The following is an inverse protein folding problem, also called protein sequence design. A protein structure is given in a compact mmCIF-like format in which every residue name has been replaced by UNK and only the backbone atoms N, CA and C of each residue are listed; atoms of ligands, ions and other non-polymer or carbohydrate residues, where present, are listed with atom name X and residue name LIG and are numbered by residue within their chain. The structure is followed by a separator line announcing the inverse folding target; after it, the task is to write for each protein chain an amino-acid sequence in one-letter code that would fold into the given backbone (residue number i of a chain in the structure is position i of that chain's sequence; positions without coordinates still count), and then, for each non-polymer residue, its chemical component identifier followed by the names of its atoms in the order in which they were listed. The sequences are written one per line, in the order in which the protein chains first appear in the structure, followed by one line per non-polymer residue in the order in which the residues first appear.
data_IF_801292941768
#
_entry.id   IF_801292941768
#
_cell.length_a   1.000
_cell.length_b   1.000
_cell.length_c   1.000
_cell.angle_alpha   90.00
_cell.angle_beta   90.00
_cell.angle_gamma   90.00
#
_symmetry.space_group_name_H-M   'P 1'
#
loop_
_entity.id
_entity.type
_entity.pdbx_description
1 polymer ?
#
# COMPACT_ATOMS: atom_id res chain seq x y z
N UNK A 1 14.45 1.47 0.62
CA UNK A 1 14.60 0.65 2.05
C UNK A 1 13.65 -0.32 2.43
N UNK A 2 14.99 -1.18 2.76
CA UNK A 2 14.72 -2.87 3.18
C UNK A 2 13.49 -2.91 3.94
N UNK A 3 12.62 -4.06 4.12
CA UNK A 3 11.45 -3.81 5.10
C UNK A 3 12.61 -4.19 6.59
N UNK A 4 11.24 -3.44 7.55
CA UNK A 4 11.80 -3.59 8.61
C UNK A 4 11.38 -5.06 9.00
N UNK A 5 11.83 -5.49 10.35
CA UNK A 5 11.55 -6.41 11.04
C UNK A 5 10.14 -6.70 11.62
N UNK A 6 9.31 -7.37 11.25
CA UNK A 6 8.03 -7.47 11.51
C UNK A 6 7.21 -6.87 10.39
N UNK A 7 7.68 -6.10 9.22
CA UNK A 7 6.93 -5.99 8.15
C UNK A 7 6.66 -7.61 7.09
N UNK A 8 5.68 -7.34 6.72
CA UNK A 8 5.86 -8.67 5.88
C UNK A 8 4.69 -8.09 4.36
N UNK A 9 5.02 -8.92 3.38
CA UNK A 9 4.76 -8.46 2.22
C UNK A 9 4.59 -9.49 1.17
N UNK A 10 3.18 -9.67 0.91
CA UNK A 10 3.27 -10.64 -0.33
C UNK A 10 2.16 -9.99 -1.93
N UNK A 11 2.65 -9.88 -2.93
CA UNK A 11 2.65 -9.76 -3.93
C UNK A 11 2.28 -11.19 -4.68
N UNK A 12 0.74 -11.37 -5.34
CA UNK A 12 0.69 -11.91 -6.40
C UNK A 12 -0.50 -11.90 -7.44
N UNK A 13 -0.17 -12.17 -8.50
CA UNK A 13 -1.43 -11.74 -10.07
C UNK A 13 -2.70 -12.73 -9.87
N UNK A 14 -3.58 -12.04 -9.65
CA UNK A 14 -4.74 -13.19 -10.03
C UNK A 14 -5.24 -13.67 -10.86
N UNK A 15 -5.29 -14.86 -11.41
CA UNK A 15 -5.24 -15.45 -12.57
C UNK A 15 -6.14 -15.23 -13.74
N UNK A 16 -7.48 -14.83 -13.52
CA UNK A 16 -8.67 -14.44 -14.49
C UNK A 16 -8.45 -13.27 -14.90
N UNK A 17 -8.45 -12.46 -13.94
CA UNK A 17 -8.74 -10.79 -13.79
C UNK A 17 -7.04 -10.54 -14.36
N UNK A 18 -5.95 -10.90 -14.55
CA UNK A 18 -4.53 -10.15 -14.50
C UNK A 18 -4.11 -8.59 -13.58
N UNK A 19 -5.54 -8.82 -12.82
CA UNK A 19 -5.27 -7.59 -11.52
C UNK A 19 -3.77 -8.51 -10.53
N UNK A 20 -2.92 -6.90 -10.37
CA UNK A 20 -1.54 -7.62 -9.52
C UNK A 20 -2.29 -7.04 -7.99
N UNK A 21 -2.28 -8.20 -6.92
CA UNK A 21 -2.72 -8.46 -6.01
C UNK A 21 -1.52 -8.14 -4.73
N UNK A 22 -1.55 -7.09 -3.52
CA UNK A 22 -0.95 -6.69 -2.31
C UNK A 22 -1.36 -7.23 -1.56
N UNK A 23 -0.50 -7.99 -0.52
CA UNK A 23 -1.29 -7.80 1.05
C UNK A 23 0.24 -7.40 1.69
N UNK A 24 0.30 -6.65 2.05
CA UNK A 24 1.06 -6.26 3.33
C UNK A 24 0.65 -5.36 4.89
N UNK A 25 1.64 -5.75 5.85
CA UNK A 25 1.95 -4.99 7.01
C UNK A 25 3.40 -4.15 6.96
N UNK A 26 2.91 -2.94 7.29
CA UNK A 26 3.99 -2.07 7.63
C UNK A 26 4.05 -1.97 8.95
N UNK A 27 5.44 -1.58 9.60
CA UNK A 27 5.33 -0.84 10.66
C UNK A 27 6.74 0.43 10.31
N UNK A 28 5.73 1.59 9.94
CA UNK A 28 6.28 2.92 9.66
C UNK A 28 7.21 2.95 8.51
N UNK A 29 7.05 2.09 7.32
CA UNK A 29 7.31 2.40 5.89
C UNK A 29 6.62 3.34 5.42
N UNK A 30 7.54 4.02 4.51
CA UNK A 30 7.51 5.47 3.97
C UNK A 30 8.00 4.92 2.47
N UNK A 31 6.81 5.07 1.02
CA UNK A 31 7.48 5.04 -0.01
C UNK A 31 7.72 6.87 -0.41
N UNK A 32 8.36 7.02 -0.81
CA UNK A 32 8.97 8.55 -1.51
C UNK A 32 7.64 8.91 -2.18
N UNK A 33 7.21 10.08 -2.76
CA UNK A 33 5.82 10.63 -3.71
C UNK A 33 6.45 10.16 -5.26
N UNK A 34 5.03 9.05 -5.48
CA UNK A 34 5.21 8.97 -6.91
C UNK A 34 3.70 9.39 -7.36
N UNK A 35 3.45 9.15 -8.81
CA UNK A 35 2.19 8.86 -9.32
C UNK A 35 2.37 7.06 -10.34
N UNK A 36 1.03 7.05 -10.82
CA UNK A 36 1.32 5.65 -11.40
C UNK A 36 0.25 5.91 -12.89
N UNK A 37 0.57 5.44 -13.74
CA UNK A 37 -0.37 5.21 -14.71
C UNK A 37 -1.82 4.47 -15.08
N UNK A 38 -1.57 3.43 -13.55
CA UNK A 38 -3.11 2.49 -13.61
C UNK A 38 -3.32 3.18 -12.21
N UNK A 39 -4.07 2.46 -11.70
CA UNK A 39 -5.06 3.29 -9.89
C UNK A 39 -4.89 1.59 -9.25
N UNK A 40 -4.43 2.16 -8.39
CA UNK A 40 -4.47 1.28 -6.83
C UNK A 40 -6.09 1.32 -5.87
N UNK A 41 -5.97 0.27 -5.78
CA UNK A 41 -7.62 0.77 -4.92
C UNK A 41 -7.24 -0.07 -3.16
N UNK A 42 -7.19 0.60 -2.49
CA UNK A 42 -6.43 0.13 -1.09
C UNK A 42 -7.31 0.04 0.23
N UNK A 43 -7.58 -0.92 1.04
CA UNK A 43 -8.79 -1.24 1.73
C UNK A 43 -7.37 -1.27 3.34
N UNK A 44 -7.17 -0.66 3.99
CA UNK A 44 -6.94 -0.55 5.60
C UNK A 44 -7.57 -1.71 6.20
N UNK A 45 -7.21 -2.60 6.69
CA UNK A 45 -7.21 -3.78 7.84
C UNK A 45 -6.95 -3.82 8.79
N UNK A 46 -6.14 -2.62 9.32
CA UNK A 46 -5.99 -2.80 10.59
C UNK A 46 -5.10 -1.57 10.67
N UNK A 47 -5.02 -1.05 11.62
CA UNK A 47 -4.40 0.19 11.86
C UNK A 47 -4.68 1.41 10.98
N UNK A 48 -3.37 2.31 10.84
CA UNK A 48 -4.07 3.41 10.14
C UNK A 48 -3.16 3.48 8.71
N UNK A 49 -3.26 3.84 7.97
CA UNK A 49 -2.60 3.75 6.55
C UNK A 49 -2.55 5.43 6.03
N UNK A 50 -1.37 6.31 6.11
CA UNK A 50 -1.05 7.70 5.76
C UNK A 50 -0.46 7.30 4.22
N UNK A 51 -1.03 8.50 3.96
CA UNK A 51 -0.42 8.36 2.60
C UNK A 51 -0.88 10.24 1.82
N UNK A 52 -0.41 10.49 0.57
CA UNK A 52 -0.40 11.68 0.31
C UNK A 52 -1.02 11.72 -1.41
N UNK A 53 -1.83 12.69 -0.92
CA UNK A 53 -2.81 12.83 -2.74
C UNK A 53 -2.88 14.00 -2.63
N UNK A 54 -3.42 14.60 -4.21
CA UNK A 54 -2.92 15.58 -4.58
C UNK A 54 -2.32 17.10 -3.44
N UNK A 55 -0.98 16.91 -2.93
CA UNK A 55 -0.74 17.49 -1.91
C UNK A 55 -1.48 18.11 -0.67
N UNK A 56 -2.48 16.88 -0.14
CA UNK A 56 -2.82 16.74 0.97
C UNK A 56 -2.40 15.44 1.59
N UNK A 57 -2.52 15.37 3.20
CA UNK A 57 -2.26 13.84 3.82
C UNK A 57 -3.43 13.73 3.95
N UNK A 58 -3.60 11.96 3.81
CA UNK A 58 -4.70 12.13 4.40
C UNK A 58 -4.47 10.46 5.42
N UNK A 59 -5.44 9.92 6.21
CA UNK A 59 -5.06 8.54 7.08
C UNK A 59 -6.05 8.02 6.37
N UNK A 60 -6.06 6.77 5.83
CA UNK A 60 -7.26 5.56 5.81
C UNK A 60 -7.08 4.91 7.04
N UNK A 61 -8.38 4.83 7.97
CA UNK A 61 -8.73 3.59 8.72
C UNK A 61 -9.48 2.67 8.50
N UNK A 62 -9.55 1.42 8.92
CA UNK A 62 -10.55 0.27 8.93
C UNK A 62 -11.72 0.71 8.39
#
# INVERSE_FOLDING_TARGET
MPLKVGDRVKFWRHADTGLDLLRARFGGHAYDRHAHDTYAIGVTLRGGQGFHHRGRRHVSTP
#
